data_IF_263271595372
#
_entry.id   IF_263271595372
#
_cell.length_a   1.000
_cell.length_b   1.000
_cell.length_c   1.000
_cell.angle_alpha   90.00
_cell.angle_beta   90.00
_cell.angle_gamma   90.00
#
_symmetry.space_group_name_H-M   'P 1'
#
loop_
_entity.id
_entity.type
_entity.pdbx_description
1 polymer ?
#
# COMPACT_ATOMS: atom_id res chain seq x y z
N UNK A 1 -9.15 7.48 9.57
CA UNK A 1 -8.70 8.28 8.12
C UNK A 1 -7.21 7.53 7.85
N UNK A 2 -6.80 7.32 8.73
CA UNK A 2 -5.09 7.23 8.48
C UNK A 2 -5.22 5.80 8.28
N UNK A 3 -5.97 4.88 8.79
CA UNK A 3 -5.86 3.22 8.44
C UNK A 3 -6.42 2.97 6.80
N UNK A 4 -7.07 3.79 6.56
CA UNK A 4 -7.49 3.85 4.89
C UNK A 4 -5.96 3.98 3.73
N UNK A 5 -5.31 5.08 4.39
CA UNK A 5 -4.01 6.30 3.58
C UNK A 5 -2.87 4.96 3.72
N UNK A 6 -2.91 4.45 4.77
CA UNK A 6 -1.94 3.17 4.67
C UNK A 6 -2.07 1.75 4.27
N UNK A 7 -3.31 1.94 3.92
CA UNK A 7 -3.67 0.04 3.42
C UNK A 7 -3.35 0.84 1.52
N UNK A 8 -4.04 2.30 1.18
CA UNK A 8 -3.82 2.57 -0.25
C UNK A 8 -2.27 2.02 -0.68
N UNK A 9 -1.25 3.35 0.61
CA UNK A 9 0.23 2.75 0.52
C UNK A 9 0.52 1.52 0.55
N UNK A 10 0.17 0.70 1.39
CA UNK A 10 0.71 -0.75 0.88
C UNK A 10 0.29 -1.23 0.05
N UNK A 11 -1.31 -0.99 -0.92
CA UNK A 11 -1.68 -1.58 -1.98
C UNK A 11 -0.66 -0.87 -2.80
N UNK A 12 -0.01 0.40 -3.34
CA UNK A 12 0.74 0.72 -4.34
C UNK A 12 1.79 -0.11 -3.77
N UNK A 13 2.58 -0.52 -2.69
CA UNK A 13 3.71 -0.88 -2.78
C UNK A 13 3.71 -2.38 -3.19
N UNK A 14 2.91 -2.93 -2.88
CA UNK A 14 1.81 -4.90 -3.33
C UNK A 14 2.17 -4.38 -5.24
N UNK A 15 1.48 -3.40 -5.59
CA UNK A 15 1.13 -3.82 -7.97
C UNK A 15 2.60 -3.09 -7.73
N UNK A 16 3.29 -2.51 -7.21
CA UNK A 16 4.83 -2.40 -7.57
C UNK A 16 5.83 -4.13 -7.45
N UNK A 17 5.39 -4.52 -6.64
CA UNK A 17 6.13 -5.98 -6.27
C UNK A 17 5.70 -7.00 -7.31
N UNK A 18 4.34 -6.50 -7.36
CA UNK A 18 3.74 -7.64 -8.73
C UNK A 18 4.36 -7.44 -9.68
N UNK A 19 4.39 -6.35 -10.10
CA UNK A 19 4.63 -6.08 -11.79
C UNK A 19 6.61 -6.22 -11.78
N UNK A 20 7.51 -6.50 -10.51
CA UNK A 20 8.95 -6.16 -10.30
C UNK A 20 9.04 -8.23 -10.41
N UNK A 21 8.09 -8.97 -10.14
CA UNK A 21 7.94 -10.28 -9.89
C UNK A 21 8.16 -10.25 -11.69
N UNK A 22 6.77 -10.33 -12.03
CA UNK A 22 7.06 -9.90 -13.33
C UNK A 22 8.48 -9.73 -14.04
N UNK A 23 9.11 -8.69 -13.81
CA UNK A 23 10.43 -8.18 -14.56
C UNK A 23 11.21 -9.45 -14.23
N UNK A 24 11.63 -9.67 -12.54
CA UNK A 24 12.35 -10.97 -12.49
C UNK A 24 11.97 -12.66 -12.72
N UNK A 25 10.61 -12.80 -13.54
CA UNK A 25 10.30 -13.94 -13.84
C UNK A 25 11.51 -13.71 -15.69
N UNK A 26 10.71 -12.72 -16.23
CA UNK A 26 11.18 -12.34 -17.56
C UNK A 26 13.19 -12.08 -17.50
N UNK A 27 13.52 -11.69 -16.95
CA UNK A 27 14.97 -11.40 -16.67
C UNK A 27 15.83 -13.19 -16.48
N UNK A 28 15.25 -13.64 -15.48
CA UNK A 28 15.54 -15.50 -15.57
C UNK A 28 15.52 -16.08 -16.70
N UNK A 29 13.97 -16.01 -17.58
CA UNK A 29 14.19 -16.76 -18.83
C UNK A 29 15.17 -16.02 -20.01
N UNK A 30 15.36 -14.50 -19.77
CA UNK A 30 16.39 -14.20 -20.78
C UNK A 30 17.90 -14.46 -19.99
N UNK A 31 17.55 -14.73 -19.10
CA UNK A 31 19.75 -15.43 -18.96
C UNK A 31 19.31 -17.08 -19.10
N UNK A 32 18.17 -17.81 -19.33
CA UNK A 32 18.18 -19.43 -19.38
C UNK A 32 18.31 -18.90 -21.57
N UNK A 33 17.95 -18.11 -21.86
CA UNK A 33 18.33 -17.72 -23.38
C UNK A 33 19.58 -17.41 -23.61
N UNK A 34 20.15 -16.35 -22.93
CA UNK A 34 21.54 -16.08 -23.16
C UNK A 34 22.41 -17.77 -22.45
N UNK A 35 22.63 -18.60 -21.14
CA UNK A 35 23.02 -19.28 -21.15
C UNK A 35 22.59 -20.40 -22.34
N UNK A 36 21.76 -20.59 -23.05
CA UNK A 36 22.20 -21.81 -24.44
C UNK A 36 22.55 -21.22 -25.87
N UNK A 37 22.41 -20.24 -25.84
CA UNK A 37 23.09 -19.08 -26.85
C UNK A 37 24.70 -19.50 -26.44
N UNK A 38 25.13 -19.59 -25.19
CA UNK A 38 26.26 -19.17 -24.94
C UNK A 38 27.13 -20.27 -25.55
N UNK A 39 26.14 -21.44 -25.24
CA UNK A 39 26.67 -22.81 -25.27
C UNK A 39 27.44 -23.11 -26.74
N UNK A 40 28.63 -23.68 -26.96
CA UNK A 40 29.29 -24.21 -28.25
C UNK A 40 28.71 -24.88 -29.23
N UNK A 41 27.44 -25.65 -28.44
CA UNK A 41 26.78 -26.61 -29.38
C UNK A 41 25.27 -25.71 -30.12
N UNK A 42 25.28 -24.81 -29.73
CA UNK A 42 23.94 -23.56 -30.40
C UNK A 42 24.58 -23.30 -32.03
N UNK A 43 24.35 -23.70 -32.81
CA UNK A 43 25.06 -23.13 -33.91
C UNK A 43 24.02 -21.33 -34.24
N UNK A 44 24.24 -20.67 -35.66
CA UNK A 44 23.49 -19.59 -35.50
C UNK A 44 22.27 -19.45 -35.91
N UNK A 45 22.04 -20.55 -36.63
CA UNK A 45 19.87 -20.43 -36.38
C UNK A 45 19.51 -20.67 -34.99
N UNK A 46 20.08 -21.35 -34.30
CA UNK A 46 19.65 -21.52 -32.87
C UNK A 46 19.66 -20.41 -32.49
N UNK A 47 20.82 -19.47 -32.48
CA UNK A 47 20.70 -18.50 -31.51
C UNK A 47 19.85 -17.46 -31.98
N UNK A 48 20.15 -17.40 -33.37
CA UNK A 48 18.78 -16.32 -34.40
C UNK A 48 17.23 -16.86 -33.21
N UNK A 49 16.98 -17.86 -32.92
CA UNK A 49 15.56 -18.12 -33.13
C UNK A 49 15.57 -17.50 -31.34
N UNK A 50 16.63 -18.06 -30.71
CA UNK A 50 16.82 -17.42 -29.39
C UNK A 50 16.86 -15.72 -29.12
N UNK A 51 17.60 -15.20 -30.34
CA UNK A 51 17.67 -13.72 -29.93
C UNK A 51 15.81 -13.12 -30.46
N UNK A 52 14.92 -13.70 -30.99
CA UNK A 52 13.77 -13.81 -31.18
C UNK A 52 12.76 -13.49 -30.29
N UNK A 53 13.26 -14.42 -29.22
CA UNK A 53 12.11 -14.53 -27.87
C UNK A 53 12.74 -13.69 -26.83
N UNK A 54 14.12 -13.50 -27.29
CA UNK A 54 15.10 -12.59 -26.38
C UNK A 54 14.78 -11.20 -26.26
N UNK A 55 14.31 -10.42 -27.95
CA UNK A 55 14.13 -9.38 -28.45
C UNK A 55 12.70 -8.92 -27.51
N UNK A 56 11.53 -9.72 -27.96
CA UNK A 56 10.10 -9.73 -27.78
C UNK A 56 10.07 -9.44 -25.65
N UNK A 57 11.13 -10.71 -25.00
CA UNK A 57 10.80 -10.53 -23.69
C UNK A 57 11.34 -9.20 -23.47
N UNK A 58 12.93 -8.44 -23.99
CA UNK A 58 12.89 -7.11 -24.00
C UNK A 58 12.09 -5.93 -23.77
N UNK A 59 11.16 -6.09 -25.22
CA UNK A 59 10.13 -5.67 -25.51
C UNK A 59 8.90 -5.29 -24.32
N UNK A 60 8.68 -6.74 -23.91
CA UNK A 60 7.49 -6.77 -22.78
C UNK A 60 8.52 -6.56 -21.72
N UNK A 61 9.69 -6.13 -21.44
CA UNK A 61 10.18 -5.69 -19.91
C UNK A 61 9.77 -3.85 -20.20
N UNK A 62 9.93 -3.78 -21.22
CA UNK A 62 10.00 -1.96 -21.43
C UNK A 62 8.23 -1.76 -21.32
N UNK A 63 7.18 -2.22 -21.59
CA UNK A 63 5.52 -2.27 -21.36
C UNK A 63 5.56 -2.41 -19.97
N UNK A 64 5.93 -3.49 -19.38
CA UNK A 64 5.57 -3.63 -17.97
C UNK A 64 6.31 -2.30 -17.22
N UNK A 65 7.41 -2.19 -17.35
CA UNK A 65 7.69 -0.90 -16.99
C UNK A 65 7.17 0.40 -16.87
N UNK A 66 6.77 0.50 -18.21
CA UNK A 66 6.07 2.49 -18.74
C UNK A 66 4.78 1.92 -18.52
N UNK A 67 3.83 1.10 -18.10
CA UNK A 67 2.71 0.73 -17.99
C UNK A 67 2.28 0.66 -16.71
N UNK A 68 2.97 0.01 -16.23
CA UNK A 68 2.30 0.12 -14.29
C UNK A 68 1.73 1.16 -13.64
N UNK A 69 0.52 1.13 -13.99
CA UNK A 69 0.08 2.11 -13.09
C UNK A 69 -0.78 2.01 -11.85
N UNK A 70 -0.74 2.55 -10.58
CA UNK A 70 -1.49 3.09 -9.29
C UNK A 70 -2.06 4.20 -9.80
N UNK A 71 -3.73 4.47 -9.48
CA UNK A 71 -4.22 5.26 -9.48
C UNK A 71 -4.63 6.04 -10.45
N UNK A 72 -4.39 5.82 -11.45
CA UNK A 72 -3.86 6.23 -12.90
C UNK A 72 -2.50 6.80 -13.10
N UNK A 73 -1.34 7.22 -12.13
CA UNK A 73 -0.69 7.48 -12.43
C UNK A 73 0.49 6.30 -12.88
N UNK A 74 1.80 6.57 -13.57
CA UNK A 74 2.91 5.92 -13.58
C UNK A 74 3.46 5.55 -12.87
N UNK A 75 3.57 4.00 -11.92
CA UNK A 75 3.95 3.30 -10.94
C UNK A 75 6.13 3.85 -11.11
N UNK A 76 6.28 3.12 -12.12
CA UNK A 76 8.06 2.50 -12.23
C UNK A 76 8.46 3.43 -13.10
N UNK A 77 8.09 3.86 -14.53
CA UNK A 77 8.71 4.67 -15.68
C UNK A 77 10.24 4.04 -16.34
N UNK A 78 10.53 4.51 -17.44
CA UNK A 78 11.70 3.69 -18.27
C UNK A 78 12.77 4.34 -17.81
N UNK A 79 12.70 4.57 -16.70
CA UNK A 79 14.37 5.34 -16.18
C UNK A 79 14.53 7.02 -16.86
N UNK A 80 13.61 7.44 -17.14
CA UNK A 80 13.71 9.43 -17.66
C UNK A 80 13.30 9.64 -16.06
N UNK A 81 14.00 10.45 -15.73
CA UNK A 81 13.67 11.50 -13.88
C UNK A 81 12.50 11.80 -14.16
N UNK A 82 11.89 11.21 -12.95
CA UNK A 82 10.31 11.80 -12.78
C UNK A 82 9.35 11.24 -13.75
N UNK A 83 9.61 10.31 -14.61
CA UNK A 83 8.39 9.56 -14.86
C UNK A 83 7.93 8.72 -14.26
N UNK A 84 8.14 7.83 -13.26
CA UNK A 84 7.21 6.92 -12.63
C UNK A 84 7.17 7.48 -10.63
N UNK A 85 6.27 7.29 -10.28
CA UNK A 85 5.93 7.63 -8.50
C UNK A 85 7.26 7.20 -8.20
N UNK A 86 8.07 5.66 -8.22
CA UNK A 86 9.11 5.32 -7.47
C UNK A 86 10.52 5.84 -7.87
N UNK A 87 10.57 6.46 -8.91
CA UNK A 87 11.63 7.35 -9.40
C UNK A 87 11.92 8.74 -8.26
N UNK A 88 10.89 9.01 -7.31
CA UNK A 88 10.41 10.14 -6.65
C UNK A 88 11.00 9.55 -4.87
N UNK A 89 11.01 10.44 -4.49
CA UNK A 89 11.05 10.34 -3.11
C UNK A 89 10.05 10.37 -2.80
N UNK A 90 9.01 9.58 -1.89
CA UNK A 90 7.51 9.58 -1.20
C UNK A 90 7.74 9.94 -0.24
N UNK A 91 6.73 10.89 0.67
CA UNK A 91 5.97 10.89 2.13
C UNK A 91 5.14 10.13 2.05
N UNK A 92 4.72 8.86 2.78
CA UNK A 92 3.38 8.46 3.14
C UNK A 92 2.84 9.32 5.11
N UNK A 93 1.64 9.42 5.25
CA UNK A 93 1.38 10.09 6.11
C UNK A 93 1.10 9.09 7.08
N UNK A 94 1.19 8.65 8.13
CA UNK A 94 1.04 7.67 8.90
C UNK A 94 -0.21 7.83 10.42
N UNK A 95 0.09 9.22 10.53
CA UNK A 95 -0.76 9.96 11.68
C UNK A 95 -1.12 10.87 11.64
N UNK A 96 -1.89 11.41 12.54
CA UNK A 96 -2.81 12.58 12.69
C UNK A 96 -1.99 13.96 12.54
N UNK A 97 -0.61 13.74 12.99
CA UNK A 97 0.44 15.38 12.86
C UNK A 97 1.31 15.14 11.61
N UNK A 98 1.24 16.37 11.72
CA UNK A 98 1.97 17.01 9.24
C UNK A 98 3.67 15.88 10.39
N UNK A 99 3.84 15.85 11.33
CA UNK A 99 5.47 15.67 11.86
C UNK A 99 4.96 13.67 11.36
N UNK A 100 4.20 12.92 11.44
CA UNK A 100 3.93 11.55 11.57
C UNK A 100 3.80 11.56 10.60
N UNK A 101 5.10 10.96 9.50
CA UNK A 101 5.62 10.45 8.33
C UNK A 101 6.42 9.69 7.97
N UNK A 102 5.97 9.23 7.31
CA UNK A 102 7.47 7.62 6.76
C UNK A 102 7.83 8.02 5.23
N UNK A 103 9.14 8.68 5.34
CA UNK A 103 9.74 8.32 3.97
C UNK A 103 10.02 7.45 3.54
N UNK A 104 9.98 7.48 2.00
CA UNK A 104 10.18 5.88 0.96
C UNK A 104 10.82 6.65 -0.36
N UNK A 105 11.94 6.04 -0.07
CA UNK A 105 12.83 6.21 -1.48
C UNK A 105 13.65 5.33 -1.87
N UNK A 106 13.42 5.12 -3.46
CA UNK A 106 14.19 4.01 -4.41
C UNK A 106 14.71 4.65 -5.41
N UNK A 107 14.30 6.36 -5.63
CA UNK A 107 14.72 6.90 -6.51
C UNK A 107 15.85 6.32 -7.25
N UNK A 108 17.13 6.20 -6.75
CA UNK A 108 18.90 5.79 -6.98
C UNK A 108 18.85 4.36 -7.12
N UNK A 109 17.65 3.41 -6.35
CA UNK A 109 17.81 1.77 -7.00
C UNK A 109 17.15 1.68 -8.27
N UNK A 110 15.93 2.80 -8.50
CA UNK A 110 15.21 2.75 -9.49
C UNK A 110 15.91 2.97 -11.04
N UNK A 111 16.56 4.26 -10.78
CA UNK A 111 17.80 4.03 -11.74
C UNK A 111 18.52 3.51 -12.11
N UNK A 112 19.38 2.63 -11.12
CA UNK A 112 20.35 2.02 -11.24
C UNK A 112 19.83 0.65 -12.46
N UNK A 113 18.48 0.24 -11.84
CA UNK A 113 17.61 -0.62 -12.28
C UNK A 113 17.60 -0.45 -13.82
N UNK A 114 17.16 0.47 -14.13
CA UNK A 114 16.75 1.51 -15.73
C UNK A 114 17.90 1.00 -16.53
N UNK A 115 19.52 1.67 -16.26
CA UNK A 115 20.52 1.54 -16.81
C UNK A 115 20.64 -0.20 -17.07
N UNK A 116 20.78 -0.84 -15.84
CA UNK A 116 20.80 -2.09 -15.86
C UNK A 116 20.31 -2.56 -17.09
N UNK A 117 18.41 -2.51 -17.16
CA UNK A 117 17.87 -3.03 -18.13
C UNK A 117 18.06 -2.74 -19.66
N UNK A 118 18.60 -1.17 -19.72
CA UNK A 118 18.84 -0.53 -21.13
C UNK A 118 20.61 -1.38 -21.65
N UNK A 119 21.25 -2.04 -20.77
CA UNK A 119 22.25 -2.16 -21.11
C UNK A 119 22.21 -4.17 -21.45
N UNK A 120 21.30 -4.52 -21.16
CA UNK A 120 20.74 -5.82 -21.55
C UNK A 120 19.75 -6.16 -22.63
N UNK A 121 19.58 -5.33 -23.27
CA UNK A 121 18.62 -5.58 -24.55
C UNK A 121 18.53 -3.74 -25.30
N UNK A 122 18.45 -3.79 -26.41
CA UNK A 122 18.35 -2.83 -27.29
C UNK A 122 16.80 -2.69 -27.71
N UNK A 123 15.79 -3.58 -26.89
CA UNK A 123 14.62 -3.48 -27.54
C UNK A 123 13.78 -3.20 -25.99
N UNK A 124 14.95 -2.83 -24.90
CA UNK A 124 14.49 -1.84 -23.66
C UNK A 124 14.14 -0.40 -23.87
N UNK A 125 13.60 -0.27 -25.25
CA UNK A 125 13.40 1.17 -25.53
C UNK A 125 11.82 1.18 -26.96
N UNK A 126 11.22 2.03 -26.82
CA UNK A 126 10.41 2.66 -27.68
C UNK A 126 10.84 1.78 -29.39
N UNK A 127 10.46 1.11 -30.25
CA UNK A 127 9.84 0.23 -31.67
C UNK A 127 11.43 -0.69 -31.29
N UNK A 128 10.23 -2.13 -31.85
CA UNK A 128 11.38 -3.01 -31.63
C UNK A 128 12.11 -3.00 -33.20
N UNK A 129 13.35 -3.44 -32.40
CA UNK A 129 14.57 -3.05 -33.38
C UNK A 129 15.38 -4.92 -33.01
N UNK A 130 16.16 -5.40 -34.44
CA UNK A 130 16.37 -6.63 -34.49
C UNK A 130 17.98 -6.40 -33.04
N UNK A 131 18.27 -7.08 -32.41
CA UNK A 131 18.88 -7.03 -31.74
C UNK A 131 19.84 -7.82 -31.86
N UNK A 132 21.30 -8.00 -31.05
CA UNK A 132 22.50 -8.71 -31.75
C UNK A 132 23.00 -8.80 -30.55
N UNK A 133 22.85 -9.33 -29.15
CA UNK A 133 22.92 -9.78 -28.21
C UNK A 133 23.87 -11.71 -28.24
N UNK A 134 22.82 -12.08 -28.86
CA UNK A 134 23.61 -13.25 -29.50
C UNK A 134 24.00 -13.56 -30.58
N UNK A 135 24.54 -12.27 -31.12
CA UNK A 135 25.69 -12.67 -32.88
C UNK A 135 26.54 -13.74 -32.45
N UNK A 136 27.21 -13.81 -31.60
CA UNK A 136 28.14 -14.58 -31.29
C UNK A 136 28.08 -15.62 -29.86
N UNK A 137 28.19 -16.49 -29.05
CA UNK A 137 29.08 -17.40 -27.94
C UNK A 137 29.00 -16.33 -27.15
N UNK A 138 30.26 -16.17 -27.51
CA UNK A 138 30.96 -14.80 -26.70
C UNK A 138 30.15 -13.87 -26.01
N UNK A 139 29.47 -12.94 -27.18
CA UNK A 139 28.19 -11.90 -27.25
C UNK A 139 27.31 -12.57 -25.60
N UNK A 140 26.40 -13.65 -26.48
CA UNK A 140 25.55 -14.44 -25.35
C UNK A 140 26.31 -14.66 -23.77
N UNK A 141 27.24 -15.27 -23.88
CA UNK A 141 28.38 -15.94 -22.42
C UNK A 141 28.35 -13.78 -21.68
N UNK A 142 28.60 -13.02 -22.61
CA UNK A 142 28.71 -11.75 -21.84
C UNK A 142 27.66 -11.13 -21.36
N UNK A 143 26.10 -11.37 -21.81
CA UNK A 143 24.80 -11.42 -21.31
C UNK A 143 24.61 -11.65 -20.04
N UNK A 144 24.78 -12.87 -19.65
CA UNK A 144 24.73 -13.62 -18.45
C UNK A 144 24.77 -13.19 -17.32
N UNK A 145 26.14 -12.46 -17.28
CA UNK A 145 26.49 -11.29 -15.94
C UNK A 145 25.64 -10.29 -15.98
N UNK A 146 25.74 -9.37 -17.03
CA UNK A 146 24.93 -8.19 -17.35
C UNK A 146 23.28 -8.56 -16.79
N UNK A 147 22.50 -9.29 -17.28
CA UNK A 147 21.25 -10.33 -16.71
C UNK A 147 21.20 -10.54 -15.06
N UNK A 148 22.43 -11.27 -14.90
CA UNK A 148 22.34 -11.49 -12.99
C UNK A 148 22.60 -9.78 -12.45
N UNK A 149 23.20 -9.20 -13.08
CA UNK A 149 23.59 -7.81 -11.77
C UNK A 149 21.92 -7.17 -12.46
N UNK A 150 21.52 -7.26 -13.66
CA UNK A 150 19.90 -6.67 -13.23
C UNK A 150 18.60 -7.56 -12.25
N UNK A 151 19.00 -9.24 -12.30
CA UNK A 151 17.85 -9.49 -11.56
C UNK A 151 18.51 -9.08 -9.92
N UNK A 152 19.95 -8.79 -9.52
CA UNK A 152 20.16 -8.10 -8.04
C UNK A 152 19.53 -6.78 -8.02
N UNK A 153 19.40 -5.98 -9.13
CA UNK A 153 18.91 -4.84 -9.33
C UNK A 153 17.59 -4.71 -9.08
N UNK A 154 17.08 -5.77 -9.61
CA UNK A 154 15.69 -5.77 -9.20
C UNK A 154 14.90 -6.27 -7.73
N UNK A 155 16.49 -7.39 -7.07
CA UNK A 155 16.00 -7.68 -5.85
C UNK A 155 16.27 -6.63 -4.82
N UNK A 156 17.36 -5.67 -5.02
CA UNK A 156 17.53 -4.61 -4.50
C UNK A 156 16.10 -3.81 -3.97
N UNK A 157 15.27 -3.42 -5.13
CA UNK A 157 14.03 -2.82 -5.04
C UNK A 157 12.82 -3.74 -4.62
N UNK A 158 12.85 -4.65 -5.03
CA UNK A 158 11.86 -5.17 -4.27
C UNK A 158 11.90 -5.72 -2.53
N UNK A 159 13.46 -5.95 -2.24
CA UNK A 159 13.84 -5.52 -0.74
C UNK A 159 13.16 -4.44 -0.01
N UNK A 160 13.69 -3.38 -0.76
CA UNK A 160 13.08 -2.11 0.26
C UNK A 160 11.52 -1.79 0.22
N UNK A 161 10.83 -2.31 -1.25
CA UNK A 161 9.63 -2.06 -1.02
C UNK A 161 9.02 -3.34 -0.14
N UNK A 162 9.60 -4.37 0.01
CA UNK A 162 8.96 -5.26 0.91
C UNK A 162 9.37 -5.13 2.58
N UNK A 163 10.07 -4.07 2.55
CA UNK A 163 10.77 -4.04 4.43
C UNK A 163 9.84 -2.81 4.33
N UNK A 164 9.47 -1.59 3.63
CA UNK A 164 8.44 -0.55 3.75
C UNK A 164 7.13 -1.09 3.99
N UNK A 165 6.41 -2.40 2.96
CA UNK A 165 5.20 -2.66 3.26
C UNK A 165 4.72 -3.18 4.79
N UNK A 166 6.04 -4.19 4.99
CA UNK A 166 5.92 -4.65 6.40
C UNK A 166 6.26 -3.55 7.53
N UNK A 167 7.15 -2.59 7.51
CA UNK A 167 6.77 -1.37 8.53
C UNK A 167 5.13 -0.62 8.30
N UNK A 168 4.63 -0.37 6.79
CA UNK A 168 3.20 -0.04 7.09
C UNK A 168 2.07 -0.68 7.67
N UNK A 169 2.78 -2.30 7.72
CA UNK A 169 1.80 -3.63 8.40
C UNK A 169 1.79 -3.23 9.59
N UNK A 170 2.95 -2.80 10.47
CA UNK A 170 2.64 -2.39 12.20
C UNK A 170 2.64 -1.27 11.92
N UNK A 171 2.49 0.04 11.15
CA UNK A 171 1.53 1.00 11.69
C UNK A 171 -0.08 1.14 11.27
N UNK A 172 -0.50 0.23 10.61
CA UNK A 172 -1.31 -0.21 10.61
C UNK A 172 -2.08 -0.82 11.65
N UNK A 173 -1.47 -1.70 12.20
CA UNK A 173 -1.82 -2.65 13.59
C UNK A 173 -1.90 -1.85 14.89
N UNK A 174 -0.58 -0.47 14.66
CA UNK A 174 -0.68 0.03 15.85
C UNK A 174 -1.62 1.33 16.24
N UNK A 175 -2.19 1.77 14.81
CA UNK A 175 -3.57 2.73 14.54
C UNK A 175 -4.63 2.10 14.88
N UNK A 176 -4.76 0.58 14.95
CA UNK A 176 -6.05 -0.09 14.95
C UNK A 176 -6.27 -0.40 16.35
N UNK A 177 -5.24 -0.59 17.27
CA UNK A 177 -4.88 -0.73 18.79
C UNK A 177 -5.46 0.54 18.98
N UNK A 178 -4.69 1.52 18.36
CA UNK A 178 -4.88 2.88 19.15
C UNK A 178 -6.40 3.28 19.15
N UNK A 179 -6.95 3.01 18.09
CA UNK A 179 -8.62 3.07 17.75
C UNK A 179 -9.44 2.41 18.80
N UNK A 180 -8.91 1.29 19.04
CA UNK A 180 -9.90 0.76 20.06
C UNK A 180 -9.71 1.07 21.18
N UNK A 181 -8.73 1.31 21.30
CA UNK A 181 -8.42 2.14 22.80
C UNK A 181 -8.92 3.14 22.74
N UNK A 182 -8.61 4.28 21.84
CA UNK A 182 -9.73 5.52 22.26
C UNK A 182 -10.60 5.46 22.44
N UNK A 183 -11.86 4.67 21.66
CA UNK A 183 -12.75 4.22 21.52
C UNK A 183 -13.53 3.90 23.00
N UNK A 184 -13.15 2.72 23.65
CA UNK A 184 -12.92 2.48 24.85
C UNK A 184 -13.09 3.37 26.27
N UNK A 185 -11.73 4.22 25.79
CA UNK A 185 -11.44 5.35 26.77
C UNK A 185 -13.32 6.54 26.77
N UNK A 186 -13.32 7.25 25.21
CA UNK A 186 -14.50 7.49 24.73
C UNK A 186 -15.70 7.33 25.73
N UNK A 187 -15.92 5.76 25.29
CA UNK A 187 -16.87 4.84 26.04
C UNK A 187 -16.72 5.35 27.51
N UNK A 188 -15.75 4.77 28.43
CA UNK A 188 -15.84 5.54 29.78
C UNK A 188 -16.07 6.34 30.28
N UNK A 189 -15.60 7.42 29.34
CA UNK A 189 -16.29 8.91 29.95
C UNK A 189 -17.36 9.42 29.25
N UNK A 190 -17.93 9.07 28.41
CA UNK A 190 -19.18 9.45 27.41
C UNK A 190 -20.53 8.73 28.12
N UNK A 191 -19.87 7.28 28.34
CA UNK A 191 -21.18 6.44 28.72
C UNK A 191 -21.71 6.34 29.84
N UNK A 192 -23.06 6.86 29.55
CA UNK A 192 -24.17 7.09 31.20
C UNK A 192 -23.55 5.62 32.29
N UNK A 193 -23.63 6.16 33.50
CA UNK A 193 -23.65 4.55 34.30
C UNK A 193 -25.38 4.82 34.79
N UNK A 194 -25.62 3.39 33.64
CA UNK A 194 -27.05 2.89 33.92
C UNK A 194 -27.54 2.78 34.78
N UNK A 195 -26.64 2.28 36.18
CA UNK A 195 -26.98 2.03 37.31
C UNK A 195 -27.50 3.34 38.09
N UNK A 196 -26.55 4.31 37.79
CA UNK A 196 -26.89 5.62 38.71
C UNK A 196 -27.95 6.78 37.88
N UNK A 197 -28.00 6.79 36.95
CA UNK A 197 -28.97 6.84 35.98
C UNK A 197 -30.35 6.62 36.24
N UNK A 198 -30.44 5.07 36.33
CA UNK A 198 -31.73 4.69 36.83
C UNK A 198 -32.30 5.00 38.10
N UNK A 199 -31.53 4.89 39.12
CA UNK A 199 -31.43 5.32 40.34
C UNK A 199 -32.11 7.02 40.51
N UNK A 200 -31.35 7.61 39.63
CA UNK A 200 -31.97 9.65 39.89
C UNK A 200 -33.24 9.50 39.13
N UNK A 201 -33.40 8.20 38.22
CA UNK A 201 -34.97 8.79 37.19
C UNK A 201 -35.81 7.76 38.15
N UNK A 202 -35.63 6.91 39.10
CA UNK A 202 -36.16 6.55 39.65
C UNK A 202 -36.71 7.57 40.99
N UNK A 203 -35.92 7.76 41.61
CA UNK A 203 -35.76 9.05 42.60
C UNK A 203 -36.94 10.18 41.85
N UNK A 204 -36.45 10.54 41.03
CA UNK A 204 -37.29 11.64 40.25
C UNK A 204 -38.86 11.20 40.48
N UNK A 205 -39.26 10.32 39.54
CA UNK A 205 -40.16 9.44 40.12
C UNK A 205 -40.95 9.46 41.39
N UNK A 206 -40.64 8.91 42.25
CA UNK A 206 -40.75 8.95 43.66
C UNK A 206 -41.26 10.52 43.70
N UNK A 207 -40.16 11.28 43.72
CA UNK A 207 -40.67 12.79 44.08
C UNK A 207 -41.77 13.33 43.52
N UNK A 208 -41.63 12.78 42.04
CA UNK A 208 -43.20 13.73 41.39
C UNK A 208 -44.43 13.16 42.00
N UNK A 209 -44.38 11.39 42.09
CA UNK A 209 -45.68 11.05 42.65
C UNK A 209 -46.06 11.67 44.18
N UNK A 210 -45.00 11.31 44.94
CA UNK A 210 -45.45 12.31 46.53
C UNK A 210 -46.07 13.55 45.91
N UNK A 211 -44.81 14.31 45.30
CA UNK A 211 -45.91 15.71 44.87
C UNK A 211 -46.91 15.75 44.72
N UNK A 212 -47.31 14.91 44.01
CA UNK A 212 -48.73 14.96 43.25
C UNK A 212 -49.46 14.55 44.40
N UNK A 213 -49.46 13.25 45.21
CA UNK A 213 -49.87 13.18 46.37
C UNK A 213 -49.97 14.47 47.50
N UNK A 214 -49.30 15.12 47.51
CA UNK A 214 -49.44 15.98 48.13
C UNK A 214 -50.09 17.13 48.02
N UNK A 215 -49.64 17.53 46.82
CA UNK A 215 -51.11 17.92 46.14
C UNK A 215 -52.09 18.43 46.23
N UNK A 216 -52.63 16.82 46.12
CA UNK A 216 -53.77 16.57 46.51
C UNK A 216 -54.51 16.48 47.72
N UNK A 217 -53.43 16.28 48.62
CA UNK A 217 -53.85 16.48 49.84
C UNK A 217 -54.37 17.70 50.22
N UNK A 218 -53.50 18.86 50.20
CA UNK A 218 -53.04 19.90 50.34
C UNK A 218 -54.51 20.85 49.67
N UNK A 219 -55.13 20.05 48.18
CA UNK A 219 -56.26 20.47 48.09
C UNK A 219 -57.91 19.83 48.47
N UNK A 220 -57.63 18.94 48.72
CA UNK A 220 -58.85 18.25 50.38
C UNK A 220 -58.47 18.98 51.28
N UNK A 221 -57.40 19.61 52.12
CA UNK A 221 -58.07 20.37 53.21
C UNK A 221 -58.37 21.74 53.06
N UNK A 222 -57.91 22.41 51.57
CA UNK A 222 -58.55 23.40 51.11
C UNK A 222 -60.05 23.59 50.74
N UNK A 223 -60.28 22.45 50.52
CA UNK A 223 -62.02 21.93 50.18
C UNK A 223 -62.73 21.40 51.85
N UNK A 224 -62.13 21.13 52.59
CA UNK A 224 -62.56 20.91 53.83
C UNK A 224 -62.91 22.48 54.65
N UNK A 225 -61.75 22.70 54.59
CA UNK A 225 -61.94 24.23 55.63
C UNK A 225 -63.02 25.24 54.27
N UNK A 226 -63.10 25.38 53.88
CA UNK A 226 -64.23 25.78 52.28
C UNK A 226 -65.56 25.17 53.05
N UNK A 227 -65.36 24.16 53.32
CA UNK A 227 -66.95 23.06 53.86
C UNK A 227 -66.90 23.67 55.16
N UNK A 228 -66.21 23.77 56.15
CA UNK A 228 -66.55 24.44 57.27
C UNK A 228 -66.56 26.15 57.36
N UNK A 229 -66.54 26.74 56.27
CA UNK A 229 -67.04 27.99 56.56
C UNK A 229 -68.16 28.69 55.78
N UNK A 230 -68.91 27.90 55.32
CA UNK A 230 -70.35 27.40 54.35
C UNK A 230 -70.72 27.01 55.58
N UNK A 231 -71.97 28.22 55.98
CA UNK A 231 -72.96 27.76 56.83
C UNK A 231 -74.42 26.69 56.27
#
# INVERSE_FOLDING_TARGET
>A
MYKRQTQNSTSLLQTAEGAFGEVTAMLVRMKDLATQAADASSNQKDRDAMQGEYNALGAELYNVMTNTRYGGTLLLGNGSAGQGTLSQAMTFQIGATGSETMQFNVAGDMGALNTALQAISVNFAPGATAGSEFASNGSANGMIDLLAAAVDKVGSVRSALGATANRLGHVYNNLSNMVTHTRAAIGRIMDVDYAAESANMTSAQMLLQASTAMLKQSQSMQKMILSLLQP
#
